data_IF_319822492773
#
_entry.id   IF_319822492773
#
_cell.length_a   1.000
_cell.length_b   1.000
_cell.length_c   1.000
_cell.angle_alpha   90.00
_cell.angle_beta   90.00
_cell.angle_gamma   90.00
#
_symmetry.space_group_name_H-M   'P 1'
#
loop_
_entity.id
_entity.type
_entity.pdbx_description
1 polymer ?
#
# COMPACT_ATOMS: atom_id res chain seq x y z
N UNK A 1 -20.59 18.95 -42.53
CA UNK A 1 -20.38 18.35 -40.98
C UNK A 1 -18.91 17.44 -40.67
N UNK A 2 -18.05 19.04 -40.24
CA UNK A 2 -16.41 18.26 -40.05
C UNK A 2 -16.38 18.40 -38.43
N UNK A 3 -16.28 17.21 -38.27
CA UNK A 3 -15.31 17.17 -37.16
C UNK A 3 -13.78 16.89 -36.94
N UNK A 4 -13.30 17.79 -36.31
CA UNK A 4 -11.99 18.11 -36.47
C UNK A 4 -10.95 17.11 -35.68
N UNK A 5 -10.53 15.66 -35.97
CA UNK A 5 -9.55 14.79 -34.96
C UNK A 5 -8.93 15.76 -34.57
N UNK A 6 -8.37 16.64 -33.48
CA UNK A 6 -7.57 17.16 -32.72
C UNK A 6 -6.27 15.84 -32.49
N UNK A 7 -4.89 16.07 -32.72
CA UNK A 7 -4.01 15.09 -32.21
C UNK A 7 -4.12 15.52 -30.67
N UNK A 8 -4.37 14.41 -29.61
CA UNK A 8 -3.73 14.68 -28.23
C UNK A 8 -2.45 14.36 -28.33
N UNK A 9 -1.78 15.50 -28.28
CA UNK A 9 -0.36 16.04 -27.65
C UNK A 9 -0.15 15.09 -26.20
N UNK A 10 0.35 13.95 -26.62
CA UNK A 10 0.69 13.64 -25.18
C UNK A 10 1.48 14.18 -24.71
N UNK A 11 1.25 15.18 -23.78
CA UNK A 11 2.42 16.08 -22.92
C UNK A 11 3.06 14.05 -21.66
N UNK A 12 4.19 13.94 -22.29
CA UNK A 12 5.32 13.48 -21.80
C UNK A 12 5.67 14.03 -20.21
N UNK A 13 4.97 14.09 -19.14
CA UNK A 13 5.08 14.04 -17.54
C UNK A 13 6.48 13.33 -17.77
N UNK A 14 7.31 14.59 -17.47
CA UNK A 14 8.73 13.86 -17.51
C UNK A 14 8.78 12.42 -16.86
N UNK A 15 9.97 11.74 -17.46
CA UNK A 15 10.22 10.45 -16.99
C UNK A 15 11.23 11.22 -15.75
N UNK A 16 10.57 11.47 -14.85
CA UNK A 16 11.40 10.88 -13.05
C UNK A 16 11.58 9.68 -13.08
N UNK A 17 13.22 9.52 -12.89
CA UNK A 17 13.49 8.33 -12.64
C UNK A 17 12.51 7.73 -11.28
N UNK A 18 11.77 6.48 -12.20
CA UNK A 18 11.79 5.62 -11.32
C UNK A 18 13.43 5.13 -10.60
N UNK A 19 13.67 5.84 -9.75
CA UNK A 19 14.88 5.27 -8.72
C UNK A 19 14.32 3.90 -8.78
N UNK A 20 14.57 2.71 -9.17
CA UNK A 20 14.54 1.54 -8.59
C UNK A 20 15.47 1.64 -7.37
N UNK A 21 15.16 2.15 -5.91
CA UNK A 21 15.54 2.24 -5.22
C UNK A 21 15.22 0.82 -4.66
N UNK A 22 15.48 0.58 -3.72
CA UNK A 22 15.48 -0.82 -2.96
C UNK A 22 14.36 -0.76 -2.14
N UNK A 23 13.23 -1.41 -2.42
CA UNK A 23 11.85 -1.11 -1.47
C UNK A 23 12.36 -0.98 0.06
N UNK A 24 12.15 0.40 0.42
CA UNK A 24 12.14 0.03 1.38
C UNK A 24 11.51 -0.37 2.75
N UNK A 25 10.57 -0.91 2.46
CA UNK A 25 10.07 -2.18 3.05
C UNK A 25 9.40 -3.03 2.30
N UNK A 26 8.97 -4.08 2.89
CA UNK A 26 7.63 -5.16 2.25
C UNK A 26 6.62 -5.68 3.14
N UNK A 27 5.79 -5.63 2.24
CA UNK A 27 4.10 -6.08 2.85
C UNK A 27 4.24 -7.54 2.76
N UNK A 28 3.77 -8.67 3.44
CA UNK A 28 3.46 -10.41 3.15
C UNK A 28 1.98 -10.05 4.19
N UNK A 29 1.29 -10.69 3.42
CA UNK A 29 1.60 -10.95 2.20
C UNK A 29 1.46 -9.96 1.06
N UNK A 30 2.32 -10.52 0.06
CA UNK A 30 2.22 -9.86 -1.50
C UNK A 30 0.67 -10.21 -2.02
N UNK A 31 -0.20 -9.02 -2.38
CA UNK A 31 -1.22 -9.25 -3.34
C UNK A 31 -2.25 -10.24 -2.94
N UNK A 32 -2.87 -10.07 -1.50
CA UNK A 32 -3.69 -11.51 -1.76
C UNK A 32 -4.64 -11.49 -2.07
N UNK A 33 -5.27 -12.76 -2.97
CA UNK A 33 -6.74 -12.49 -3.56
C UNK A 33 -7.61 -13.72 -2.02
N UNK A 34 -8.65 -12.71 -1.47
CA UNK A 34 -9.38 -13.34 -0.32
C UNK A 34 -10.70 -13.59 -0.95
N UNK A 35 -11.72 -13.92 0.25
CA UNK A 35 -13.00 -14.34 0.05
C UNK A 35 -13.59 -13.00 0.94
N UNK A 36 -14.78 -12.63 0.35
CA UNK A 36 -15.68 -11.37 1.27
C UNK A 36 -15.79 -12.40 2.34
N UNK A 37 -15.60 -11.22 3.30
CA UNK A 37 -15.94 -11.80 5.21
C UNK A 37 -14.59 -12.49 5.68
N UNK A 38 -13.50 -12.83 4.80
CA UNK A 38 -12.65 -13.12 4.94
C UNK A 38 -11.35 -11.88 6.30
N UNK A 39 -10.96 -12.22 7.01
CA UNK A 39 -9.56 -11.63 7.70
C UNK A 39 -8.13 -11.89 7.25
N UNK A 40 -7.72 -10.59 7.20
CA UNK A 40 -6.65 -10.44 7.16
C UNK A 40 -5.11 -10.14 7.86
N UNK A 41 -4.21 -11.23 8.21
CA UNK A 41 -3.10 -10.44 8.20
C UNK A 41 -1.96 -9.89 7.67
N UNK A 42 -1.27 -8.53 7.73
CA UNK A 42 -0.39 -7.89 7.12
C UNK A 42 0.79 -7.82 7.88
N UNK A 43 1.77 -7.86 7.25
CA UNK A 43 3.25 -7.13 8.17
C UNK A 43 3.94 -6.54 7.31
N UNK A 44 4.39 -5.48 7.71
CA UNK A 44 5.14 -4.16 6.83
C UNK A 44 6.65 -4.51 7.93
N UNK A 45 7.52 -5.24 6.82
CA UNK A 45 9.13 -5.51 7.17
C UNK A 45 10.39 -4.35 6.94
N UNK A 46 10.43 -3.47 7.75
CA UNK A 46 11.26 -2.21 7.31
C UNK A 46 12.50 -3.02 7.08
N UNK A 47 13.14 -2.50 5.80
CA UNK A 47 15.10 -2.91 5.37
C UNK A 47 15.64 -2.31 6.24
N UNK A 48 16.97 -2.56 6.64
CA UNK A 48 17.73 -1.79 7.58
C UNK A 48 18.16 -0.57 6.88
N UNK A 49 18.22 -0.50 5.47
CA UNK A 49 18.70 0.60 4.76
C UNK A 49 17.53 1.87 4.82
N UNK A 50 16.68 1.61 5.42
CA UNK A 50 15.89 2.80 5.77
C UNK A 50 15.34 3.85 6.71
N UNK A 51 16.30 2.89 7.78
CA UNK A 51 16.18 3.89 9.11
C UNK A 51 15.24 4.45 9.76
N UNK A 52 14.02 3.20 9.65
CA UNK A 52 13.10 3.56 10.32
C UNK A 52 12.32 2.68 11.32
N UNK A 53 12.04 2.99 12.84
CA UNK A 53 11.72 2.17 13.50
C UNK A 53 9.86 1.83 13.45
N UNK A 54 9.89 0.23 13.61
CA UNK A 54 7.98 -0.18 13.41
C UNK A 54 7.21 0.75 14.27
N UNK A 55 7.77 1.36 15.77
CA UNK A 55 6.80 1.93 16.58
C UNK A 55 6.66 3.61 15.51
N UNK A 56 7.28 4.15 14.37
CA UNK A 56 7.17 5.26 13.81
C UNK A 56 6.29 4.96 12.69
N UNK A 57 5.61 3.37 12.76
CA UNK A 57 5.35 2.71 10.87
C UNK A 57 3.53 3.45 11.65
N UNK A 58 2.72 3.46 9.95
CA UNK A 58 1.16 3.51 10.28
C UNK A 58 0.57 2.28 8.74
N UNK A 59 -0.18 2.30 8.52
CA UNK A 59 -0.98 1.67 7.71
C UNK A 59 -2.52 2.81 7.11
N UNK A 60 -2.32 2.53 6.06
CA UNK A 60 -3.84 2.94 5.42
C UNK A 60 -4.50 1.69 4.32
N UNK A 61 -5.60 1.76 4.51
CA UNK A 61 -6.62 1.53 3.16
C UNK A 61 -6.87 2.24 2.44
N UNK A 62 -6.69 2.18 1.13
CA UNK A 62 -7.65 3.32 0.41
C UNK A 62 -7.32 4.73 0.26
N UNK A 63 -6.33 4.63 1.28
CA UNK A 63 -5.89 6.62 1.82
C UNK A 63 -6.60 6.46 3.09
N UNK A 64 -7.33 5.72 3.70
CA UNK A 64 -7.92 6.16 5.37
C UNK A 64 -6.42 5.56 5.87
N UNK A 65 -6.20 5.86 6.97
CA UNK A 65 -5.52 5.72 8.00
C UNK A 65 -6.61 4.60 9.16
N UNK A 66 -5.75 3.35 9.27
CA UNK A 66 -6.10 2.07 9.65
C UNK A 66 -6.13 2.90 11.51
N UNK A 67 -7.06 2.62 12.37
CA UNK A 67 -7.17 2.45 13.87
C UNK A 67 -5.65 2.00 14.47
N UNK A 68 -5.14 2.78 15.39
CA UNK A 68 -3.71 1.78 15.88
C UNK A 68 -4.17 0.51 16.84
N UNK A 69 -5.30 0.58 17.26
CA UNK A 69 -5.38 -0.89 18.32
C UNK A 69 -5.47 -2.21 17.24
N UNK A 70 -5.57 -2.15 15.86
CA UNK A 70 -5.44 -2.82 14.56
C UNK A 70 -4.21 -3.16 14.68
N UNK A 71 -3.23 -2.61 15.06
CA UNK A 71 -1.56 -3.17 15.11
C UNK A 71 -1.38 -3.64 16.51
N UNK A 72 0.13 -4.61 15.56
CA UNK A 72 0.61 -5.54 16.77
C UNK A 72 2.06 -5.40 16.32
N UNK A 73 2.79 -4.44 17.15
CA UNK A 73 4.45 -4.52 16.83
C UNK A 73 5.08 -6.03 17.11
N UNK A 74 5.44 -6.15 16.15
CA UNK A 74 6.43 -7.95 15.93
C UNK A 74 7.95 -7.85 16.54
N UNK A 75 8.78 -6.53 15.71
CA UNK A 75 10.20 -5.92 16.70
C UNK A 75 10.35 -4.63 16.08
N UNK A 76 11.27 -4.62 16.65
CA UNK A 76 11.75 -2.76 15.93
C UNK A 76 11.78 -2.25 14.36
N UNK A 77 11.43 -3.61 13.66
CA UNK A 77 11.99 -3.27 12.39
C UNK A 77 10.22 -3.97 11.42
N UNK A 78 9.08 -4.55 11.97
CA UNK A 78 7.98 -5.18 11.90
C UNK A 78 7.19 -4.74 13.01
N UNK A 79 6.03 -3.90 11.87
CA UNK A 79 4.73 -3.83 12.37
C UNK A 79 3.76 -4.47 11.53
N UNK A 80 2.67 -5.25 12.31
CA UNK A 80 1.86 -6.46 11.89
C UNK A 80 0.38 -5.54 11.81
N UNK A 81 -0.79 -5.30 10.99
CA UNK A 81 -2.09 -5.17 11.25
C UNK A 81 -2.96 -6.52 10.87
N UNK A 82 -3.89 -6.42 11.18
CA UNK A 82 -4.94 -7.52 11.53
C UNK A 82 -6.18 -6.94 10.97
N UNK A 83 -6.91 -7.11 9.67
CA UNK A 83 -8.30 -6.90 9.05
C UNK A 83 -9.11 -7.79 9.34
N UNK A 84 -10.40 -7.47 9.83
CA UNK A 84 -11.73 -8.43 10.00
C UNK A 84 -12.47 -8.34 9.48
N UNK A 85 -13.07 -9.06 8.74
CA UNK A 85 -14.70 -9.16 8.06
C UNK A 85 -14.72 -8.03 6.72
N UNK A 86 -13.41 -8.09 5.85
CA UNK A 86 -13.27 -7.48 4.87
C UNK A 86 -14.28 -7.65 3.79
N UNK A 87 -14.94 -6.33 3.32
CA UNK A 87 -15.66 -6.52 1.75
C UNK A 87 -15.29 -6.68 0.80
N UNK A 88 -15.87 -6.86 -0.38
CA UNK A 88 -15.52 -6.76 -1.62
C UNK A 88 -14.71 -5.57 -2.11
N UNK A 89 -13.45 -5.44 -2.86
CA UNK A 89 -12.60 -4.62 -3.28
C UNK A 89 -13.44 -3.67 -3.90
N UNK A 90 -13.23 -2.77 -3.53
CA UNK A 90 -14.24 -1.31 -3.59
C UNK A 90 -13.33 -0.73 -5.14
N UNK A 91 -12.01 -1.14 -5.60
CA UNK A 91 -11.50 -0.56 -7.05
C UNK A 91 -11.33 -1.63 -7.56
N UNK A 92 -11.40 -1.65 -8.72
CA UNK A 92 -11.48 -3.05 -10.16
C UNK A 92 -9.64 -3.13 -9.89
N UNK A 93 -8.92 -2.42 -9.43
CA UNK A 93 -7.48 -3.18 -9.71
C UNK A 93 -6.59 -3.62 -8.19
N UNK A 94 -7.97 -3.86 -7.12
CA UNK A 94 -7.81 -4.27 -6.17
C UNK A 94 -7.38 -3.26 -4.91
N UNK A 95 -7.62 -3.34 -3.36
CA UNK A 95 -7.76 -1.98 -2.21
C UNK A 95 -6.86 -2.12 -2.47
N UNK A 96 -5.90 -0.49 -1.92
CA UNK A 96 -4.61 0.08 -1.84
C UNK A 96 -4.42 -0.40 0.00
N UNK A 97 -3.41 -1.13 0.37
CA UNK A 97 -3.29 -2.00 1.84
C UNK A 97 -1.57 -1.16 1.43
N UNK A 98 -1.55 0.03 2.10
CA UNK A 98 -0.07 0.52 2.41
C UNK A 98 0.51 0.60 3.63
N UNK A 99 2.02 0.87 3.95
CA UNK A 99 2.68 0.72 5.31
C UNK A 99 3.29 1.87 4.63
N UNK A 100 3.29 3.12 6.05
CA UNK A 100 3.86 4.73 5.81
C UNK A 100 4.76 4.87 7.06
N UNK A 101 5.92 5.81 7.07
CA UNK A 101 6.78 6.22 7.85
C UNK A 101 5.63 7.42 8.56
N UNK A 102 5.66 7.64 9.99
CA UNK A 102 4.94 8.82 10.20
C UNK A 102 5.35 10.34 9.38
N UNK A 103 6.57 10.41 8.36
CA UNK A 103 6.58 11.60 7.78
C UNK A 103 5.74 11.23 6.59
N UNK A 104 5.05 10.68 6.61
CA UNK A 104 3.82 10.58 5.12
C UNK A 104 4.45 9.50 4.04
N UNK A 105 5.92 9.16 4.36
CA UNK A 105 6.37 8.37 3.27
C UNK A 105 5.94 7.13 2.91
N UNK A 106 5.48 6.75 1.72
CA UNK A 106 4.90 5.28 1.59
C UNK A 106 6.18 4.32 1.59
N UNK A 107 6.45 3.75 2.37
CA UNK A 107 7.63 2.46 2.41
C UNK A 107 7.25 1.45 1.44
N UNK A 108 6.39 0.82 1.78
CA UNK A 108 5.85 -0.63 1.00
C UNK A 108 4.11 -0.87 1.03
N UNK A 109 3.12 -1.25 0.11
CA UNK A 109 2.24 -1.44 -0.24
C UNK A 109 1.90 -3.02 -1.01
N UNK A 110 0.51 -3.05 -0.63
CA UNK A 110 -0.22 -4.42 -1.52
C UNK A 110 -1.43 -3.96 -1.77
N UNK A 111 -2.23 -4.63 -3.08
CA UNK A 111 -2.62 -5.01 -3.48
C UNK A 111 -3.91 -6.01 -2.88
N UNK A 112 -5.16 -5.59 -2.36
CA UNK A 112 -6.01 -6.58 -1.33
C UNK A 112 -6.95 -7.13 -2.78
N UNK A 113 -7.43 -8.29 -3.12
CA UNK A 113 -8.33 -8.61 -3.89
C UNK A 113 -9.01 -9.59 -3.25
N UNK A 114 -10.99 -9.09 -3.09
CA UNK A 114 -11.61 -9.20 -2.39
C UNK A 114 -12.91 -9.52 -2.87
N UNK A 115 -13.37 -10.73 -3.36
CA UNK A 115 -14.31 -10.84 -4.16
C UNK A 115 -15.11 -12.10 -3.72
#
# INVERSE_FOLDING_TARGET
MSIPEKPLTMLFVGAGRVQSGCALAVVVPQDPILTIGSSLTATCIVNPEANADAQDLYWTLNGEQLPANLYSLVNDSALKVTLRGLNGSRQQSGDNLLCHRSDNRVLAGSCLYVG
#
